data_IF_026255829829
#
_entry.id   IF_026255829829
#
_cell.length_a   1.000
_cell.length_b   1.000
_cell.length_c   1.000
_cell.angle_alpha   90.00
_cell.angle_beta   90.00
_cell.angle_gamma   90.00
#
_symmetry.space_group_name_H-M   'P 1'
#
loop_
_entity.id
_entity.type
_entity.pdbx_description
1 polymer ?
#
# COMPACT_ATOMS: atom_id res chain seq x y z
N UNK A 1 4.81 -1.35 -34.43
CA UNK A 1 4.10 -1.94 -33.44
C UNK A 1 2.68 -0.78 -34.57
N UNK A 2 1.67 -1.67 -35.09
CA UNK A 2 0.71 -0.88 -35.81
C UNK A 2 -0.46 -1.13 -34.69
N UNK A 3 -1.04 0.15 -34.17
CA UNK A 3 -1.89 0.04 -33.06
C UNK A 3 -2.90 -0.77 -32.86
N UNK A 4 -3.92 -0.49 -34.28
CA UNK A 4 -4.97 -0.91 -34.50
C UNK A 4 -5.12 -2.56 -34.77
N UNK A 5 -3.91 -3.29 -35.45
CA UNK A 5 -4.02 -4.50 -35.57
C UNK A 5 -3.60 -4.98 -33.94
N UNK A 6 -2.71 -4.56 -32.92
CA UNK A 6 -2.75 -4.54 -31.83
C UNK A 6 -4.19 -4.92 -31.32
N UNK A 7 -5.09 -3.68 -31.24
CA UNK A 7 -6.20 -3.24 -30.78
C UNK A 7 -7.02 -4.57 -30.90
N UNK A 8 -7.00 -5.13 -31.91
CA UNK A 8 -8.23 -6.40 -32.44
C UNK A 8 -7.51 -7.28 -32.11
N UNK A 9 -5.89 -7.57 -31.84
CA UNK A 9 -5.93 -8.79 -31.63
C UNK A 9 -5.79 -9.34 -29.93
N UNK A 10 -5.57 -8.14 -29.37
CA UNK A 10 -6.16 -7.71 -27.44
C UNK A 10 -7.01 -8.26 -27.72
N UNK A 11 -8.38 -8.07 -28.17
CA UNK A 11 -9.99 -8.00 -27.98
C UNK A 11 -10.31 -9.67 -28.46
N UNK A 12 -9.27 -10.60 -29.48
CA UNK A 12 -9.84 -12.05 -30.22
C UNK A 12 -8.80 -12.63 -28.66
N UNK A 13 -7.63 -12.30 -28.44
CA UNK A 13 -7.07 -13.04 -27.43
C UNK A 13 -7.82 -13.14 -25.96
N UNK A 14 -8.36 -12.10 -25.63
CA UNK A 14 -9.01 -11.82 -24.28
C UNK A 14 -10.51 -12.18 -23.86
N UNK A 15 -11.04 -13.36 -25.27
CA UNK A 15 -12.44 -13.75 -25.76
C UNK A 15 -13.52 -13.14 -25.99
N UNK A 16 -13.12 -11.69 -26.54
CA UNK A 16 -13.35 -11.07 -27.60
C UNK A 16 -15.04 -9.75 -26.80
N UNK A 17 -15.46 -9.45 -27.12
CA UNK A 17 -16.09 -7.99 -26.97
C UNK A 17 -16.91 -8.35 -25.64
N UNK A 18 -17.95 -9.54 -26.09
CA UNK A 18 -19.19 -9.54 -24.75
C UNK A 18 -18.26 -10.57 -23.24
N UNK A 19 -16.87 -10.34 -23.21
CA UNK A 19 -15.77 -10.76 -22.16
C UNK A 19 -15.86 -9.79 -21.37
N UNK A 20 -15.66 -8.59 -22.04
CA UNK A 20 -15.39 -7.63 -21.64
C UNK A 20 -16.45 -6.26 -20.81
N UNK A 21 -16.54 -6.46 -19.52
CA UNK A 21 -17.62 -5.55 -18.37
C UNK A 21 -16.98 -4.15 -18.59
N UNK A 22 -15.82 -4.03 -18.58
CA UNK A 22 -15.08 -2.53 -18.90
C UNK A 22 -13.65 -2.27 -19.25
N UNK A 23 -13.08 -1.60 -19.37
CA UNK A 23 -11.84 -1.32 -20.03
C UNK A 23 -11.40 0.34 -19.54
N UNK A 24 -9.97 0.45 -19.33
CA UNK A 24 -9.47 1.69 -18.66
C UNK A 24 -7.75 1.71 -19.07
N UNK A 25 -7.03 2.34 -19.03
CA UNK A 25 -5.39 2.46 -19.31
C UNK A 25 -4.91 3.62 -18.06
N UNK A 26 -3.99 2.99 -17.51
CA UNK A 26 -3.03 3.64 -16.82
C UNK A 26 -1.61 4.57 -17.43
N UNK A 27 -0.99 5.09 -16.78
CA UNK A 27 0.57 5.54 -17.61
C UNK A 27 0.77 4.51 -18.27
N UNK A 28 1.19 3.06 -17.83
CA UNK A 28 1.87 2.01 -18.85
C UNK A 28 0.99 0.89 -19.28
N UNK A 29 -0.21 0.88 -18.37
CA UNK A 29 -0.87 -0.69 -18.43
C UNK A 29 -2.55 -0.15 -19.15
N UNK A 30 -2.42 -1.23 -19.75
CA UNK A 30 -3.90 -1.40 -20.26
C UNK A 30 -4.78 -2.45 -19.30
N UNK A 31 -6.02 -1.71 -18.76
CA UNK A 31 -6.59 -2.37 -17.46
C UNK A 31 -8.10 -2.95 -18.04
N UNK A 32 -8.42 -4.26 -17.66
CA UNK A 32 -9.53 -4.86 -18.84
C UNK A 32 -10.44 -5.80 -17.41
N UNK A 33 -11.29 -5.38 -17.21
CA UNK A 33 -12.47 -6.27 -16.33
C UNK A 33 -13.33 -7.00 -17.33
N UNK A 34 -13.05 -8.81 -17.09
CA UNK A 34 -13.31 -9.46 -17.98
C UNK A 34 -14.49 -10.18 -17.10
N UNK A 35 -15.67 -10.59 -17.71
CA UNK A 35 -16.31 -11.77 -17.08
C UNK A 35 -15.50 -13.16 -16.78
N UNK A 36 -14.87 -13.48 -18.09
CA UNK A 36 -13.89 -14.74 -17.39
C UNK A 36 -12.76 -14.48 -17.81
N UNK A 37 -11.64 -14.91 -17.19
CA UNK A 37 -10.70 -14.32 -17.34
C UNK A 37 -9.77 -15.47 -17.54
N UNK A 38 -10.75 -17.04 -17.48
CA UNK A 38 -10.12 -18.48 -18.12
C UNK A 38 -10.37 -18.31 -20.14
N UNK A 39 -10.74 -17.26 -20.30
CA UNK A 39 -10.68 -17.72 -21.98
C UNK A 39 -9.78 -16.43 -22.10
N UNK A 40 -8.66 -15.76 -21.60
CA UNK A 40 -7.87 -15.20 -21.71
C UNK A 40 -6.61 -16.15 -22.60
N UNK A 41 -5.82 -16.16 -23.83
CA UNK A 41 -4.46 -16.37 -24.11
C UNK A 41 -3.47 -15.69 -23.19
N UNK A 42 -3.24 -15.63 -22.13
CA UNK A 42 -2.21 -15.16 -22.10
C UNK A 42 -0.81 -15.36 -22.48
N UNK A 43 -0.38 -16.77 -23.49
CA UNK A 43 0.96 -16.98 -24.01
C UNK A 43 1.19 -15.84 -25.16
N UNK A 44 -0.49 -16.18 -25.96
CA UNK A 44 -0.31 -15.68 -27.01
C UNK A 44 -0.08 -13.90 -27.07
N UNK A 45 -0.51 -13.08 -25.79
CA UNK A 45 -0.66 -11.61 -25.44
C UNK A 45 0.67 -11.64 -24.71
N UNK A 46 1.55 -12.27 -24.14
CA UNK A 46 2.92 -11.62 -24.01
C UNK A 46 3.70 -11.79 -25.06
N UNK A 47 3.76 -12.41 -26.02
CA UNK A 47 4.18 -12.43 -27.54
C UNK A 47 4.02 -11.41 -28.29
N UNK A 48 2.79 -10.92 -28.01
CA UNK A 48 2.66 -9.20 -29.20
C UNK A 48 3.64 -8.82 -29.21
N UNK A 49 3.78 -7.49 -30.06
CA UNK A 49 4.35 -6.48 -30.25
C UNK A 49 4.31 -5.49 -29.44
N UNK A 50 4.97 -5.23 -28.62
CA UNK A 50 5.35 -4.30 -27.35
C UNK A 50 4.72 -4.19 -26.34
N UNK A 51 3.88 -5.36 -26.05
CA UNK A 51 3.82 -6.20 -24.98
C UNK A 51 4.53 -6.93 -24.12
N UNK A 52 4.97 -6.10 -22.74
CA UNK A 52 6.22 -6.25 -21.91
C UNK A 52 5.65 -7.50 -20.95
N UNK A 53 4.69 -7.55 -20.87
CA UNK A 53 3.92 -9.22 -19.81
C UNK A 53 2.14 -8.42 -19.41
N UNK A 54 1.73 -10.05 -19.30
CA UNK A 54 0.26 -9.73 -19.47
C UNK A 54 0.15 -10.47 -17.82
N UNK A 55 -0.65 -9.98 -16.92
CA UNK A 55 -1.05 -10.88 -15.56
C UNK A 55 -2.41 -9.90 -15.08
N UNK A 56 -3.60 -10.95 -14.49
CA UNK A 56 -4.56 -10.86 -13.77
C UNK A 56 -3.74 -10.37 -12.14
N UNK A 57 -4.57 -8.99 -11.55
CA UNK A 57 -4.35 -8.78 -10.34
C UNK A 57 -5.61 -8.07 -10.27
N UNK A 58 -5.58 -8.46 -8.66
CA UNK A 58 -6.90 -7.16 -8.19
C UNK A 58 -7.96 -7.16 -8.91
N UNK A 59 -8.64 -8.48 -9.55
CA UNK A 59 -9.89 -8.35 -10.50
C UNK A 59 -10.14 -7.68 -11.46
N UNK A 60 -8.93 -7.46 -11.65
CA UNK A 60 -8.41 -7.00 -13.44
C UNK A 60 -7.28 -7.40 -14.04
N UNK A 61 -7.55 -7.64 -15.33
CA UNK A 61 -6.23 -8.27 -16.38
C UNK A 61 -5.80 -6.97 -17.27
N UNK A 62 -4.48 -6.85 -16.59
CA UNK A 62 -3.48 -6.28 -17.01
C UNK A 62 -2.84 -6.65 -18.24
N UNK A 63 -2.14 -5.58 -19.13
CA UNK A 63 -1.62 -5.71 -20.09
C UNK A 63 -0.43 -4.25 -20.02
N UNK A 64 0.52 -4.82 -20.16
CA UNK A 64 1.56 -3.79 -20.11
C UNK A 64 2.30 -3.16 -21.31
N UNK A 65 2.04 -2.42 -22.30
CA UNK A 65 2.48 -2.09 -23.04
C UNK A 65 3.84 -0.57 -22.75
N UNK A 66 3.78 -0.48 -21.86
CA UNK A 66 4.96 1.01 -20.81
C UNK A 66 4.23 2.16 -21.77
N UNK A 67 4.69 3.65 -21.16
CA UNK A 67 4.61 4.44 -21.35
C UNK A 67 4.12 5.25 -22.88
N UNK A 68 3.03 5.91 -22.76
CA UNK A 68 2.75 6.38 -24.15
C UNK A 68 2.31 5.67 -25.26
N UNK A 69 2.39 4.44 -25.34
CA UNK A 69 2.11 3.84 -26.23
C UNK A 69 0.80 2.88 -25.91
N UNK A 70 0.69 2.68 -24.42
CA UNK A 70 -0.80 2.11 -23.79
C UNK A 70 -2.07 2.99 -24.02
N UNK A 71 -1.67 4.38 -24.49
CA UNK A 71 -2.55 5.64 -24.84
C UNK A 71 -3.00 5.02 -26.23
N UNK A 72 -2.14 4.64 -26.80
CA UNK A 72 -2.36 5.13 -28.38
C UNK A 72 -3.04 3.38 -28.46
N UNK A 73 -3.09 2.38 -27.80
CA UNK A 73 -3.00 1.05 -27.88
C UNK A 73 -4.60 0.77 -27.27
N UNK A 74 -5.30 2.00 -26.31
CA UNK A 74 -6.36 2.29 -25.76
C UNK A 74 -7.12 2.78 -26.98
N UNK A 75 -6.97 3.72 -27.55
CA UNK A 75 -7.90 4.59 -28.38
C UNK A 75 -7.69 3.81 -29.28
N UNK A 76 -7.47 2.48 -30.02
CA UNK A 76 -7.85 1.49 -30.87
C UNK A 76 -8.32 0.97 -30.34
N UNK A 77 -8.42 0.44 -28.95
CA UNK A 77 -9.34 -0.94 -28.53
C UNK A 77 -10.83 -0.38 -28.08
N UNK A 78 -10.78 1.23 -27.45
CA UNK A 78 -12.08 1.33 -26.91
C UNK A 78 -13.12 0.92 -27.60
N UNK A 79 -13.17 1.64 -28.72
CA UNK A 79 -14.19 1.48 -29.82
C UNK A 79 -14.19 0.18 -30.03
N UNK A 80 -13.47 -0.75 -30.27
CA UNK A 80 -14.25 -2.31 -30.84
C UNK A 80 -14.53 -2.63 -29.54
N UNK A 81 -14.04 -2.64 -27.91
CA UNK A 81 -14.66 -3.11 -27.63
C UNK A 81 -15.68 -2.77 -26.27
N UNK A 82 -16.30 -1.20 -27.23
CA UNK A 82 -17.74 -0.85 -26.61
C UNK A 82 -17.58 -0.09 -25.83
N UNK A 83 -16.50 0.38 -25.26
CA UNK A 83 -16.55 1.30 -23.81
C UNK A 83 -15.82 2.87 -24.25
N UNK A 84 -16.52 3.14 -23.25
CA UNK A 84 -16.33 5.13 -23.05
C UNK A 84 -15.15 5.35 -23.00
N UNK A 85 -14.31 6.32 -24.06
CA UNK A 85 -12.84 6.91 -23.70
C UNK A 85 -13.29 8.24 -22.64
N UNK A 86 -12.79 7.62 -21.68
CA UNK A 86 -12.06 8.47 -20.23
C UNK A 86 -10.87 8.44 -19.75
N UNK A 87 -9.93 9.30 -19.83
CA UNK A 87 -8.85 9.56 -19.67
C UNK A 87 -7.78 9.00 -17.75
N UNK A 88 -9.17 8.68 -17.56
CA UNK A 88 -9.10 8.11 -16.04
C UNK A 88 -9.52 7.07 -15.32
N UNK A 89 -9.42 5.82 -14.63
CA UNK A 89 -9.92 4.75 -14.37
C UNK A 89 -11.56 5.21 -14.31
N UNK A 90 -12.48 4.74 -14.80
CA UNK A 90 -13.82 4.97 -14.55
C UNK A 90 -14.18 4.74 -13.29
N UNK A 91 -14.95 5.03 -12.14
CA UNK A 91 -15.22 4.72 -11.01
C UNK A 91 -15.94 3.20 -10.94
N UNK A 92 -16.90 2.58 -12.17
CA UNK A 92 -17.55 1.55 -12.74
C UNK A 92 -16.08 0.63 -13.03
N UNK A 93 -15.01 0.78 -13.56
CA UNK A 93 -14.39 -0.32 -13.55
C UNK A 93 -13.57 -0.48 -12.32
N UNK A 94 -13.24 0.27 -11.16
CA UNK A 94 -12.72 -0.10 -9.91
C UNK A 94 -13.59 -0.97 -9.12
N UNK A 95 -15.10 -0.21 -9.52
CA UNK A 95 -16.20 -1.42 -9.01
C UNK A 95 -16.28 -2.49 -9.15
N UNK A 96 -16.57 -2.51 -10.84
CA UNK A 96 -16.40 -4.27 -11.40
C UNK A 96 -15.71 -5.03 -10.91
N UNK A 97 -14.09 -4.30 -10.56
CA UNK A 97 -13.34 -5.26 -10.51
C UNK A 97 -13.61 -6.03 -8.85
N UNK A 98 -13.72 -5.17 -8.07
CA UNK A 98 -13.67 -5.34 -6.67
C UNK A 98 -14.88 -5.97 -6.54
N UNK A 99 -15.93 -6.39 -7.18
CA UNK A 99 -17.09 -7.55 -7.18
C UNK A 99 -16.42 -8.60 -7.45
N UNK A 100 -15.83 -8.79 -8.29
CA UNK A 100 -15.04 -10.21 -8.56
C UNK A 100 -13.88 -10.77 -7.67
N UNK A 101 -14.02 -9.96 -6.65
CA UNK A 101 -12.20 -10.03 -5.59
C UNK A 101 -13.50 -10.43 -4.62
N UNK A 102 -12.96 -11.52 -3.56
CA UNK A 102 -13.50 -12.42 -2.88
C UNK A 102 -13.66 -11.14 -1.19
N UNK A 103 -14.48 -11.06 -0.54
CA UNK A 103 -14.77 -10.13 0.82
C UNK A 103 -13.79 -9.64 1.21
N UNK A 104 -12.42 -10.33 1.78
CA UNK A 104 -11.39 -10.15 2.61
C UNK A 104 -10.49 -9.53 1.22
N UNK A 105 -10.19 -9.85 0.43
CA UNK A 105 -9.32 -9.19 -1.13
C UNK A 105 -10.04 -7.61 -1.83
N UNK A 106 -11.28 -7.75 -1.34
CA UNK A 106 -12.32 -6.35 -1.58
C UNK A 106 -11.66 -5.53 -0.45
N UNK A 107 -11.91 -5.62 0.64
CA UNK A 107 -11.48 -5.00 1.72
C UNK A 107 -10.14 -4.40 1.77
N UNK A 108 -9.06 -5.51 1.65
CA UNK A 108 -7.65 -4.93 1.45
C UNK A 108 -7.82 -4.29 0.05
N UNK A 109 -8.25 -4.24 -1.15
CA UNK A 109 -8.37 -3.41 -1.86
C UNK A 109 -8.53 -1.50 -1.89
N UNK A 110 -9.53 -1.75 -1.23
CA UNK A 110 -10.78 -0.52 -0.83
C UNK A 110 -9.65 0.14 0.27
N UNK A 111 -8.79 -0.40 1.08
CA UNK A 111 -7.89 0.26 2.02
C UNK A 111 -6.64 0.42 1.65
N UNK A 112 -5.97 -0.04 0.06
CA UNK A 112 -5.06 0.58 -0.40
C UNK A 112 -5.59 1.61 -1.63
N UNK A 113 -6.59 1.61 -1.99
CA UNK A 113 -7.37 2.84 -2.74
C UNK A 113 -7.42 3.90 -1.72
N UNK A 114 -7.51 3.72 -0.48
CA UNK A 114 -7.53 4.88 0.81
C UNK A 114 -6.20 5.48 0.92
N UNK A 115 -5.19 4.30 1.44
CA UNK A 115 -3.92 5.10 1.44
C UNK A 115 -3.34 5.43 0.09
N UNK A 116 -2.94 4.90 -0.90
CA UNK A 116 -2.18 5.17 -2.37
C UNK A 116 -1.68 6.99 -2.76
N UNK A 117 -3.11 7.56 -2.34
CA UNK A 117 -2.88 8.98 -2.89
C UNK A 117 -2.22 9.43 -1.36
N UNK A 118 -2.06 8.93 -0.60
CA UNK A 118 -1.65 9.77 0.81
C UNK A 118 -0.17 9.43 0.92
N UNK A 119 0.08 8.47 0.32
CA UNK A 119 1.79 7.75 0.44
C UNK A 119 2.93 9.02 0.18
N UNK A 120 2.69 9.96 -0.52
CA UNK A 120 3.62 11.26 -0.71
C UNK A 120 3.63 12.15 0.38
N UNK A 121 2.43 12.13 1.27
CA UNK A 121 2.19 12.82 2.59
C UNK A 121 2.90 12.28 3.54
N UNK A 122 2.69 11.02 3.83
CA UNK A 122 3.34 10.28 4.95
C UNK A 122 4.65 10.04 4.41
N UNK A 123 4.98 9.68 3.93
CA UNK A 123 7.01 9.88 3.08
C UNK A 123 7.69 10.74 3.65
N UNK A 124 7.01 12.26 3.30
CA UNK A 124 7.54 13.17 3.53
C UNK A 124 7.31 13.38 4.69
N UNK A 125 6.41 13.60 5.87
CA UNK A 125 6.23 13.26 7.40
C UNK A 125 7.33 12.74 7.74
N UNK A 126 7.52 11.10 7.35
CA UNK A 126 7.93 10.11 8.11
C UNK A 126 9.64 10.65 7.54
N UNK A 127 10.35 11.21 6.16
CA UNK A 127 11.41 11.39 6.03
C UNK A 127 11.98 13.02 7.31
N UNK A 128 10.68 13.86 7.22
CA UNK A 128 11.53 14.97 8.67
C UNK A 128 11.41 14.38 9.82
N UNK A 129 10.48 13.55 10.15
CA UNK A 129 10.31 13.25 11.28
C UNK A 129 11.73 12.11 11.99
N UNK A 130 12.29 10.91 10.39
CA UNK A 130 13.60 10.75 10.64
C UNK A 130 14.64 11.57 10.45
N UNK A 131 14.82 11.98 9.91
CA UNK A 131 15.91 13.68 10.34
C UNK A 131 16.13 14.33 11.43
N UNK A 132 14.81 14.67 11.96
CA UNK A 132 14.56 14.99 13.43
C UNK A 132 15.56 14.44 13.89
N UNK A 133 14.32 13.12 14.05
CA UNK A 133 15.18 11.73 14.98
C UNK A 133 16.72 11.45 14.97
N UNK A 134 17.44 11.59 13.81
CA UNK A 134 18.75 11.84 13.62
C UNK A 134 19.46 12.82 14.00
N UNK A 135 18.88 14.23 14.22
CA UNK A 135 19.08 15.36 14.65
C UNK A 135 19.44 15.03 16.17
N UNK A 136 18.46 14.80 16.81
CA UNK A 136 18.22 14.23 17.93
C UNK A 136 19.26 13.05 18.86
N UNK A 137 19.53 12.11 18.44
CA UNK A 137 20.08 11.15 18.71
C UNK A 137 21.86 11.31 18.38
N UNK A 138 21.96 12.13 16.95
CA UNK A 138 23.46 12.39 17.18
C UNK A 138 23.95 13.67 17.85
N UNK A 139 23.10 14.54 18.41
CA UNK A 139 23.17 16.17 18.93
C UNK A 139 23.86 16.92 18.33
N UNK A 140 23.47 17.26 16.75
CA UNK A 140 23.96 17.84 15.74
C UNK A 140 23.62 19.46 15.66
N UNK A 141 22.64 19.61 16.50
CA UNK A 141 21.70 21.30 16.97
C UNK A 141 21.19 20.39 18.86
N UNK A 142 21.33 21.44 19.43
CA UNK A 142 20.50 21.82 20.12
C UNK A 142 18.82 21.43 20.34
N UNK A 143 18.42 20.13 21.12
CA UNK A 143 17.30 19.89 20.58
C UNK A 143 15.72 21.04 20.89
N UNK A 144 16.15 22.22 22.07
CA UNK A 144 15.28 23.12 21.84
C UNK A 144 15.67 24.40 20.96
N UNK A 145 16.45 24.11 20.21
CA UNK A 145 16.31 25.06 19.05
C UNK A 145 15.47 25.14 17.74
N UNK A 146 15.40 26.67 17.83
CA UNK A 146 14.02 26.86 16.47
C UNK A 146 13.66 26.22 15.72
N UNK A 147 14.86 25.63 14.97
CA UNK A 147 14.65 24.95 13.64
C UNK A 147 14.14 23.47 14.35
N UNK A 148 14.59 23.23 15.04
CA UNK A 148 14.35 21.42 15.71
C UNK A 148 12.96 21.17 16.19
N UNK A 149 12.48 22.59 16.94
CA UNK A 149 10.88 23.15 16.81
C UNK A 149 10.42 23.10 15.68
N UNK A 150 10.81 23.86 14.72
CA UNK A 150 9.61 23.75 13.36
C UNK A 150 9.93 22.84 12.65
N UNK A 151 10.95 21.31 12.73
CA UNK A 151 10.91 20.63 11.98
C UNK A 151 10.10 19.53 12.35
N UNK A 152 9.82 19.48 14.04
CA UNK A 152 9.01 18.97 14.71
C UNK A 152 7.16 18.85 14.59
N UNK A 153 7.21 20.76 13.85
CA UNK A 153 6.09 20.88 13.72
C UNK A 153 5.24 20.04 12.13
N UNK A 154 6.47 20.60 11.19
CA UNK A 154 6.27 20.22 9.95
C UNK A 154 6.05 18.57 9.55
N UNK A 155 6.92 17.81 10.65
CA UNK A 155 7.02 16.53 10.21
C UNK A 155 5.33 15.30 10.86
N UNK A 156 5.22 16.18 11.89
CA UNK A 156 3.95 15.64 12.80
C UNK A 156 2.64 16.29 12.02
N UNK A 157 2.79 17.32 11.75
CA UNK A 157 1.64 17.58 10.44
C UNK A 157 0.60 17.21 9.77
N UNK A 158 1.20 15.80 9.07
CA UNK A 158 0.73 15.27 8.44
C UNK A 158 -0.19 13.72 9.29
N UNK A 159 0.70 13.38 10.46
CA UNK A 159 0.12 12.25 10.87
C UNK A 159 -1.56 12.93 12.17
N UNK A 160 -0.54 14.14 12.34
CA UNK A 160 -2.07 15.42 13.05
C UNK A 160 -3.83 14.92 12.16
N UNK A 161 -3.37 15.74 10.92
CA UNK A 161 -4.62 15.81 10.05
C UNK A 161 -4.86 14.29 9.30
N UNK A 162 -4.27 13.31 9.63
CA UNK A 162 -4.33 11.98 8.78
C UNK A 162 -5.42 11.64 8.68
N UNK A 163 -6.67 12.20 10.17
CA UNK A 163 -8.32 11.38 9.93
C UNK A 163 -9.08 12.11 8.63
N UNK A 164 -8.77 13.51 8.43
CA UNK A 164 -8.94 14.42 7.71
C UNK A 164 -8.34 13.74 6.44
N UNK A 165 -7.08 13.62 5.88
CA UNK A 165 -6.67 12.90 4.43
C UNK A 165 -7.37 11.82 4.33
N UNK A 166 -7.73 10.75 5.30
CA UNK A 166 -8.09 9.09 5.23
C UNK A 166 -9.67 9.58 5.07
N UNK A 167 -10.38 10.24 5.76
CA UNK A 167 -12.05 10.74 5.72
C UNK A 167 -12.62 11.40 4.07
N UNK A 168 -11.04 11.71 3.04
CA UNK A 168 -11.53 12.69 2.27
C UNK A 168 -11.06 11.58 1.10
N UNK A 169 -10.18 10.66 1.09
CA UNK A 169 -9.78 9.17 0.40
C UNK A 169 -10.79 8.36 0.22
N UNK A 170 -11.64 8.16 1.74
CA UNK A 170 -12.37 7.12 1.96
C UNK A 170 -13.59 7.35 1.29
N UNK A 171 -13.86 8.98 1.58
CA UNK A 171 -15.10 8.99 1.02
C UNK A 171 -15.02 8.59 -0.53
N UNK A 172 -14.00 9.34 -1.32
CA UNK A 172 -13.98 9.22 -2.77
C UNK A 172 -14.38 7.64 -2.67
N UNK A 173 -13.38 6.60 -2.44
CA UNK A 173 -13.41 5.22 -2.38
C UNK A 173 -15.32 4.80 -2.11
N UNK A 174 -15.78 5.16 -1.15
CA UNK A 174 -16.75 5.12 -0.95
C UNK A 174 -18.14 5.41 -1.84
N UNK A 175 -18.17 6.29 -2.61
CA UNK A 175 -18.94 7.10 -3.73
C UNK A 175 -19.85 8.00 -3.12
N UNK A 176 -18.93 8.58 -2.34
CA UNK A 176 -19.40 9.90 -1.03
C UNK A 176 -18.72 11.28 -1.52
N UNK A 177 -19.31 12.36 -1.08
CA UNK A 177 -18.46 13.46 -1.41
C UNK A 177 -17.33 13.47 -0.48
N UNK A 178 -15.90 13.86 -0.84
CA UNK A 178 -14.73 13.98 -0.66
C UNK A 178 -14.66 15.09 0.62
N UNK A 179 -14.97 16.00 0.15
CA UNK A 179 -14.99 17.59 1.19
C UNK A 179 -16.00 17.23 2.68
N UNK A 180 -17.12 16.55 2.34
CA UNK A 180 -18.13 15.92 3.68
C UNK A 180 -16.83 14.96 4.68
N UNK A 181 -16.22 13.91 4.26
CA UNK A 181 -15.62 13.12 4.49
C UNK A 181 -14.36 13.47 5.26
N UNK A 182 -13.65 14.81 4.79
CA UNK A 182 -12.64 15.50 5.29
C UNK A 182 -13.07 16.34 6.61
N UNK A 183 -14.68 16.34 6.28
CA UNK A 183 -14.93 17.37 7.34
C UNK A 183 -14.89 16.23 8.42
N UNK A 184 -15.76 15.36 8.44
CA UNK A 184 -16.09 14.41 9.53
C UNK A 184 -14.56 13.96 10.25
N UNK A 185 -13.36 13.53 9.15
CA UNK A 185 -12.14 13.53 9.67
C UNK A 185 -11.29 14.71 10.69
N UNK A 186 -12.07 16.08 9.95
CA UNK A 186 -11.91 17.44 11.05
C UNK A 186 -13.01 17.47 12.63
N UNK A 187 -14.01 16.69 12.07
CA UNK A 187 -14.41 16.68 13.70
C UNK A 187 -13.58 15.86 14.69
N UNK A 188 -13.54 14.18 14.34
CA UNK A 188 -12.90 13.73 14.82
C UNK A 188 -11.43 13.86 15.35
N UNK A 189 -10.86 15.24 14.55
CA UNK A 189 -9.39 15.68 15.25
C UNK A 189 -9.96 16.97 15.89
N UNK A 190 -10.97 17.55 16.08
CA UNK A 190 -11.18 18.75 16.60
C UNK A 190 -9.73 19.12 17.54
N UNK A 191 -9.74 21.01 17.64
CA UNK A 191 -8.79 21.04 19.04
C UNK A 191 -9.67 21.34 20.18
N UNK A 192 -10.64 20.72 20.19
CA UNK A 192 -11.46 20.75 21.51
C UNK A 192 -11.74 19.31 22.00
N UNK A 193 -11.11 18.55 21.71
CA UNK A 193 -10.88 16.95 21.76
C UNK A 193 -9.48 16.59 22.12
N UNK A 194 -9.12 16.27 23.22
CA UNK A 194 -7.90 15.79 23.85
C UNK A 194 -6.96 15.46 22.69
N UNK A 195 -5.72 15.85 21.99
CA UNK A 195 -4.63 14.86 21.69
C UNK A 195 -4.31 13.46 22.19
N UNK A 196 -4.48 12.14 21.92
CA UNK A 196 -4.05 11.21 22.48
C UNK A 196 -2.89 10.96 22.69
N UNK A 197 -2.06 11.82 22.09
CA UNK A 197 -0.76 11.67 22.50
C UNK A 197 -0.23 12.85 23.62
N UNK A 198 -1.14 13.30 24.12
CA UNK A 198 -0.77 13.79 25.21
C UNK A 198 -1.22 13.25 26.61
N UNK A 199 -1.98 12.12 25.97
CA UNK A 199 -2.55 11.15 27.49
C UNK A 199 -1.84 11.09 28.48
N UNK A 200 -1.73 11.54 29.31
CA UNK A 200 -0.67 11.11 30.32
C UNK A 200 -0.23 12.18 31.14
N UNK A 201 -0.01 13.09 30.41
CA UNK A 201 0.01 14.78 31.50
C UNK A 201 -1.30 15.25 31.62
N UNK A 202 -2.50 14.70 30.55
CA UNK A 202 -3.73 15.49 30.69
C UNK A 202 -5.22 14.15 30.81
N UNK A 203 -5.90 14.24 31.71
CA UNK A 203 -7.02 13.75 30.97
C UNK A 203 -8.09 13.95 30.41
N UNK A 204 -8.84 13.25 29.96
CA UNK A 204 -9.89 13.60 28.72
C UNK A 204 -10.93 14.37 29.49
N UNK A 205 -11.48 15.54 29.27
CA UNK A 205 -12.38 15.77 29.77
C UNK A 205 -14.27 14.72 29.63
N UNK A 206 -15.11 14.50 30.43
CA UNK A 206 -16.12 13.52 30.22
C UNK A 206 -17.35 14.74 30.04
N UNK A 207 -17.21 14.34 29.02
CA UNK A 207 -19.34 15.09 28.65
C UNK A 207 -20.23 13.83 29.23
N UNK A 208 -21.66 14.49 29.92
CA UNK A 208 -22.23 13.63 29.85
C UNK A 208 -23.53 13.95 29.11
N UNK A 209 -23.79 13.11 28.15
CA UNK A 209 -24.68 14.12 27.09
C UNK A 209 -26.01 12.12 27.03
N UNK A 210 -27.41 12.75 27.03
CA UNK A 210 -28.53 11.61 27.06
C UNK A 210 -28.14 10.20 28.06
N UNK A 211 -27.46 11.05 29.07
CA UNK A 211 -27.26 9.41 30.46
C UNK A 211 -25.89 8.70 29.65
N UNK A 212 -24.80 9.09 28.91
CA UNK A 212 -24.11 8.21 28.56
C UNK A 212 -22.73 9.89 29.10
N UNK A 213 -21.89 8.67 29.11
CA UNK A 213 -20.42 9.53 29.58
C UNK A 213 -19.40 9.74 28.09
N UNK A 214 -19.02 10.39 27.51
CA UNK A 214 -18.43 10.68 26.62
C UNK A 214 -16.95 11.42 26.60
N UNK A 215 -16.04 10.55 26.63
CA UNK A 215 -14.42 10.91 26.85
C UNK A 215 -14.65 12.11 25.42
N UNK A 216 -13.79 13.27 25.80
CA UNK A 216 -13.67 14.42 24.49
C UNK A 216 -12.08 14.06 24.28
N UNK A 217 -12.32 12.90 23.79
CA UNK A 217 -10.42 12.24 23.23
C UNK A 217 -10.80 12.48 21.80
N UNK A 218 -9.44 12.91 21.18
CA UNK A 218 -9.45 13.11 19.50
C UNK A 218 -9.01 11.47 19.18
N UNK A 219 -9.18 11.25 17.64
CA UNK A 219 -8.83 10.77 16.82
C UNK A 219 -7.21 10.69 16.06
N UNK A 220 -7.11 11.61 16.43
CA UNK A 220 -5.29 11.94 15.49
C UNK A 220 -4.54 10.30 15.08
N UNK A 221 -3.99 9.97 14.50
CA UNK A 221 -2.86 8.92 14.19
C UNK A 221 -4.22 7.92 14.28
N UNK A 222 -5.02 7.54 14.13
CA UNK A 222 -6.23 6.68 14.13
C UNK A 222 -6.21 6.44 12.62
N UNK A 223 -6.61 5.38 12.73
CA UNK A 223 -7.14 4.87 10.90
C UNK A 223 -8.68 4.43 10.81
N UNK A 224 -9.14 2.99 11.77
CA UNK A 224 -10.36 2.29 11.73
C UNK A 224 -11.30 3.15 12.17
N UNK A 225 -11.33 4.12 13.19
CA UNK A 225 -12.60 5.17 13.45
C UNK A 225 -13.03 5.63 12.26
N UNK A 226 -12.44 6.29 12.00
CA UNK A 226 -12.26 7.56 10.34
C UNK A 226 -12.52 6.83 9.27
N UNK A 227 -12.11 5.60 9.16
CA UNK A 227 -12.54 4.90 7.66
C UNK A 227 -14.20 3.92 8.37
N UNK A 228 -14.62 3.38 9.42
CA UNK A 228 -15.93 3.06 9.58
C UNK A 228 -16.77 4.22 9.68
N UNK A 229 -16.55 5.82 10.08
CA UNK A 229 -17.15 6.94 10.22
C UNK A 229 -17.52 7.08 8.68
N UNK A 230 -16.68 7.12 7.80
CA UNK A 230 -16.70 7.65 6.47
C UNK A 230 -17.73 6.51 6.01
N UNK A 231 -17.31 5.59 5.70
CA UNK A 231 -18.07 4.57 5.35
C UNK A 231 -19.18 4.25 6.17
N UNK A 232 -19.67 4.80 6.65
CA UNK A 232 -21.64 4.87 7.33
C UNK A 232 -21.74 6.26 6.79
N UNK A 233 -20.93 7.22 6.62
CA UNK A 233 -21.25 8.35 6.20
C UNK A 233 -21.88 8.60 4.81
N UNK A 234 -20.91 7.81 3.92
CA UNK A 234 -21.05 7.17 2.47
C UNK A 234 -22.88 7.13 2.31
N UNK A 235 -23.19 5.53 3.04
CA UNK A 235 -24.30 5.25 3.20
C UNK A 235 -25.28 6.53 3.79
N UNK A 236 -25.07 7.09 4.94
CA UNK A 236 -26.04 7.95 4.87
C UNK A 236 -26.35 9.25 4.00
N UNK A 237 -25.63 9.85 3.29
CA UNK A 237 -25.37 10.33 2.13
C UNK A 237 -25.69 9.67 1.01
N UNK A 238 -25.54 9.02 0.91
CA UNK A 238 -26.26 8.15 -0.80
C UNK A 238 -28.07 8.15 -0.30
N UNK A 239 -28.41 7.95 0.93
CA UNK A 239 -29.54 7.92 1.47
C UNK A 239 -30.77 8.59 1.19
N UNK A 240 -29.54 10.12 1.89
CA UNK A 240 -30.60 11.47 2.25
C UNK A 240 -30.68 11.68 0.86
N UNK A 241 -29.48 11.70 0.06
CA UNK A 241 -29.85 12.53 -1.71
C UNK A 241 -30.77 11.88 -2.12
N UNK A 242 -30.81 10.52 -2.03
CA UNK A 242 -32.26 9.67 -2.76
C UNK A 242 -33.68 10.34 -2.45
N UNK A 243 -33.25 10.74 -1.18
CA UNK A 243 -34.93 11.11 -0.37
C UNK A 243 -35.15 12.85 -0.31
N UNK A 244 -34.01 13.79 -0.30
CA UNK A 244 -33.64 14.96 -0.88
C UNK A 244 -34.58 15.36 -2.00
N UNK A 245 -35.45 16.15 -2.83
CA UNK A 245 -35.74 17.10 -3.44
C UNK A 245 -34.47 17.74 -4.37
N UNK A 246 -34.27 17.74 -5.72
CA UNK A 246 -33.04 18.21 -6.06
C UNK A 246 -33.03 19.80 -5.43
N UNK A 247 -34.39 20.55 -5.54
CA UNK A 247 -33.94 22.12 -5.16
C UNK A 247 -33.46 22.05 -4.01
N UNK A 248 -33.14 21.31 -2.94
CA UNK A 248 -33.01 21.26 -1.84
C UNK A 248 -31.71 20.56 -1.38
N UNK A 249 -31.35 19.54 -2.21
CA UNK A 249 -30.18 18.79 -2.35
C UNK A 249 -28.53 19.47 -2.15
N UNK A 250 -28.51 20.68 -2.45
CA UNK A 250 -27.09 21.38 -2.05
C UNK A 250 -27.30 21.95 -0.74
N UNK A 251 -28.32 21.84 0.24
CA UNK A 251 -28.12 22.32 1.89
C UNK A 251 -28.63 21.13 2.21
N UNK A 252 -29.78 20.22 1.98
CA UNK A 252 -30.05 18.96 2.71
C UNK A 252 -29.25 18.06 3.34
N UNK A 253 -28.90 17.82 2.19
CA UNK A 253 -27.75 16.82 2.11
C UNK A 253 -26.44 16.57 2.62
N UNK A 254 -25.56 17.40 2.70
CA UNK A 254 -24.48 17.66 3.34
C UNK A 254 -24.78 18.16 4.79
N UNK A 255 -26.04 19.02 4.89
CA UNK A 255 -25.94 19.22 6.29
C UNK A 255 -26.81 18.15 7.23
N UNK A 256 -27.44 17.08 6.98
CA UNK A 256 -28.31 16.01 7.42
C UNK A 256 -26.86 15.10 7.54
N UNK A 257 -25.82 14.77 6.51
CA UNK A 257 -24.77 13.83 6.43
C UNK A 257 -23.82 14.16 7.49
N UNK A 258 -23.40 15.67 7.42
CA UNK A 258 -22.55 15.86 8.74
C UNK A 258 -23.53 16.23 9.68
N UNK A 259 -24.06 16.17 10.13
CA UNK A 259 -25.03 16.63 11.73
C UNK A 259 -24.86 15.16 11.92
N UNK A 260 -25.76 13.82 11.61
CA UNK A 260 -25.90 12.46 11.71
C UNK A 260 -24.56 11.86 12.05
N UNK A 261 -24.07 12.21 11.30
CA UNK A 261 -22.61 11.37 11.21
C UNK A 261 -21.87 11.62 12.09
N UNK A 262 -21.29 13.32 12.39
CA UNK A 262 -20.97 13.42 13.39
C UNK A 262 -21.35 13.58 14.59
N UNK A 263 -22.24 12.79 14.72
CA UNK A 263 -23.01 12.29 16.43
C UNK A 263 -22.37 11.13 16.11
N UNK A 264 -22.80 10.07 15.20
CA UNK A 264 -21.75 8.90 15.31
C UNK A 264 -21.21 8.35 15.63
N UNK A 265 -20.29 9.25 14.83
CA UNK A 265 -18.38 9.11 14.91
C UNK A 265 -17.72 8.96 15.97
N UNK A 266 -18.17 10.58 17.26
CA UNK A 266 -17.95 10.29 18.57
C UNK A 266 -18.07 9.60 19.57
N UNK A 267 -19.83 9.59 19.96
CA UNK A 267 -20.35 8.87 20.52
C UNK A 267 -20.40 6.80 20.32
N UNK A 268 -20.59 6.64 18.92
CA UNK A 268 -20.92 5.44 18.73
C UNK A 268 -19.76 4.78 17.87
N UNK A 269 -18.88 4.93 16.68
CA UNK A 269 -18.84 4.53 15.83
C UNK A 269 -16.83 5.04 16.16
N UNK A 270 -16.48 5.98 16.61
CA UNK A 270 -14.98 5.98 17.07
C UNK A 270 -14.35 5.32 18.06
N UNK A 271 -15.17 4.95 19.59
CA UNK A 271 -15.30 3.92 20.24
C UNK A 271 -15.01 2.43 20.03
N UNK A 272 -15.88 2.40 19.02
CA UNK A 272 -16.30 0.89 18.00
C UNK A 272 -14.50 0.78 17.65
N UNK A 273 -14.40 1.81 16.80
CA UNK A 273 -13.30 1.74 15.82
C UNK A 273 -12.40 1.77 16.36
N UNK A 274 -11.84 2.40 17.92
CA UNK A 274 -11.24 2.29 18.54
C UNK A 274 -10.54 1.00 19.47
N UNK A 275 -11.35 -0.02 19.55
CA UNK A 275 -11.74 -1.28 20.28
C UNK A 275 -11.58 -2.09 19.00
N UNK A 276 -11.95 -1.83 18.13
CA UNK A 276 -11.86 -3.12 16.85
C UNK A 276 -10.11 -2.55 16.10
N UNK A 277 -9.58 -1.47 16.65
CA UNK A 277 -7.81 -1.26 16.29
C UNK A 277 -7.00 -1.75 17.61
N UNK A 278 -7.61 -1.80 18.63
CA UNK A 278 -7.01 -3.07 20.30
C UNK A 278 -6.85 -3.91 19.71
N UNK A 279 -7.68 -4.81 19.53
CA UNK A 279 -8.64 -5.67 18.86
C UNK A 279 -7.21 -6.64 17.75
N UNK A 280 -7.31 -5.95 16.53
CA UNK A 280 -6.36 -6.27 15.82
C UNK A 280 -4.55 -6.26 15.95
N UNK A 281 -4.71 -5.05 16.95
CA UNK A 281 -3.05 -4.72 17.46
C UNK A 281 -2.98 -6.35 18.59
N UNK A 282 -3.68 -6.19 19.29
CA UNK A 282 -3.61 -7.51 19.97
C UNK A 282 -3.65 -8.94 19.48
N UNK A 283 -3.68 -9.36 18.54
CA UNK A 283 -3.86 -10.21 17.46
C UNK A 283 -2.58 -10.33 16.91
N UNK A 284 -2.01 -9.49 16.53
CA UNK A 284 -0.55 -9.11 15.62
C UNK A 284 0.64 -9.26 16.79
N UNK A 285 0.04 -8.48 17.82
CA UNK A 285 1.06 -8.35 18.50
C UNK A 285 1.34 -10.20 19.44
N UNK A 286 0.27 -10.76 19.96
CA UNK A 286 0.13 -12.00 20.06
C UNK A 286 0.82 -12.87 19.23
N UNK A 287 0.81 -13.03 18.25
CA UNK A 287 1.43 -13.49 16.63
C UNK A 287 2.68 -13.38 16.43
N UNK A 288 3.28 -12.03 16.64
CA UNK A 288 4.48 -11.54 16.73
C UNK A 288 5.31 -12.23 17.84
N UNK A 289 4.83 -12.23 19.29
CA UNK A 289 5.48 -12.64 20.47
C UNK A 289 5.78 -14.33 20.85
N UNK A 290 4.21 -14.61 20.01
CA UNK A 290 4.60 -16.34 20.46
C UNK A 290 4.94 -17.03 19.41
N UNK A 291 5.06 -16.35 17.92
CA UNK A 291 5.45 -17.23 16.83
C UNK A 291 6.89 -16.94 16.24
N UNK A 292 7.20 -15.22 16.81
CA UNK A 292 8.44 -14.90 16.46
C UNK A 292 9.18 -14.41 15.34
N UNK A 293 10.57 -15.35 15.06
CA UNK A 293 10.99 -15.77 14.16
C UNK A 293 10.55 -16.24 12.89
N UNK A 294 9.14 -17.20 13.03
CA UNK A 294 8.50 -18.16 12.46
C UNK A 294 7.55 -17.15 11.40
N UNK A 295 7.08 -16.00 12.05
CA UNK A 295 6.35 -14.40 11.59
C UNK A 295 7.03 -14.23 10.60
N UNK A 296 8.33 -14.22 11.11
CA UNK A 296 9.26 -12.72 10.35
C UNK A 296 9.75 -13.81 8.95
N UNK A 297 9.65 -15.05 9.12
CA UNK A 297 10.26 -15.76 7.98
C UNK A 297 8.94 -15.80 6.89
N UNK A 298 7.64 -16.33 7.84
CA UNK A 298 6.05 -15.88 6.48
C UNK A 298 6.18 -14.79 5.94
N UNK A 299 6.32 -13.52 6.86
CA UNK A 299 5.67 -12.50 6.38
C UNK A 299 6.69 -11.94 5.15
N UNK A 300 7.93 -11.94 5.80
CA UNK A 300 8.90 -11.52 4.91
C UNK A 300 9.16 -12.20 3.45
N UNK A 301 8.75 -13.78 3.69
CA UNK A 301 9.03 -14.51 2.18
C UNK A 301 8.07 -13.87 1.35
N UNK A 302 6.47 -13.63 1.99
CA UNK A 302 5.26 -13.44 1.34
C UNK A 302 4.78 -12.08 1.00
N UNK A 303 5.77 -11.06 1.80
CA UNK A 303 4.85 -10.11 1.20
C UNK A 303 5.51 -9.44 -0.43
N UNK A 304 6.24 -9.66 -0.68
CA UNK A 304 6.47 -9.50 -2.09
C UNK A 304 5.25 -9.94 -3.01
N UNK A 305 5.03 -11.09 -3.07
CA UNK A 305 3.88 -11.54 -3.39
C UNK A 305 2.68 -10.65 -3.12
N UNK A 306 2.41 -10.72 -1.88
CA UNK A 306 1.13 -8.95 -1.62
C UNK A 306 1.43 -7.93 -2.76
N UNK A 307 2.82 -7.73 -2.48
CA UNK A 307 3.28 -6.36 -3.20
C UNK A 307 2.28 -6.39 -4.94
N UNK A 308 2.86 -7.80 -5.70
CA UNK A 308 1.98 -7.68 -6.79
C UNK A 308 0.68 -7.52 -7.11
N UNK A 309 0.00 -7.90 -5.82
CA UNK A 309 -1.76 -7.35 -5.63
C UNK A 309 -1.84 -5.71 -5.11
N UNK A 310 -1.11 -5.54 -5.74
CA UNK A 310 -1.29 -3.92 -4.93
C UNK A 310 -2.11 -3.78 -3.38
N UNK A 311 -1.89 -4.75 -2.57
CA UNK A 311 -2.90 -4.77 -1.45
C UNK A 311 -2.26 -3.97 -0.73
N UNK A 312 -0.36 -4.15 -0.54
CA UNK A 312 0.06 -3.89 0.61
C UNK A 312 0.32 -3.05 1.20
N UNK A 313 -0.20 -2.02 0.53
CA UNK A 313 -0.66 -0.37 1.15
C UNK A 313 -1.83 -0.15 2.37
N UNK A 314 -2.47 -1.36 2.02
CA UNK A 314 -3.60 -1.96 3.48
C UNK A 314 -2.86 -2.05 4.51
N UNK A 315 -2.16 -2.57 4.76
CA UNK A 315 -0.62 -2.46 6.32
C UNK A 315 -0.55 -1.26 6.75
N UNK A 316 -0.50 -0.08 5.90
CA UNK A 316 -0.25 0.84 6.58
C UNK A 316 -1.75 1.84 7.45
N UNK A 317 -2.78 1.00 7.26
CA UNK A 317 -4.14 0.97 8.23
C UNK A 317 -3.39 0.62 9.73
N UNK A 318 -3.00 -0.73 9.55
CA UNK A 318 -2.45 -1.43 10.61
C UNK A 318 -1.21 -0.72 11.61
N UNK A 319 -0.28 -0.77 10.68
CA UNK A 319 1.22 0.47 10.86
C UNK A 319 0.77 1.40 11.19
N UNK A 320 -0.42 2.41 11.53
CA UNK A 320 -0.47 3.35 12.36
C UNK A 320 -1.34 3.17 13.16
N UNK A 321 -1.89 1.84 13.38
CA UNK A 321 -2.69 1.80 14.80
C UNK A 321 -2.08 0.99 15.91
N UNK A 322 -0.80 0.37 15.29
CA UNK A 322 0.59 -0.35 15.85
C UNK A 322 0.98 1.18 16.36
N UNK A 323 1.69 2.44 16.15
CA UNK A 323 1.99 3.69 16.06
C UNK A 323 0.79 4.19 17.24
N UNK A 324 -0.09 4.02 16.81
CA UNK A 324 -1.18 4.95 17.68
C UNK A 324 -1.55 4.54 19.20
N UNK A 325 -1.52 2.80 19.52
CA UNK A 325 -1.57 2.39 20.35
C UNK A 325 -0.31 2.32 21.61
N UNK A 326 -0.86 3.08 22.68
CA UNK A 326 0.46 3.77 23.86
C UNK A 326 1.10 2.31 24.25
N UNK A 327 0.08 1.54 24.63
CA UNK A 327 0.95 -0.12 24.87
C UNK A 327 1.82 -0.90 24.15
N UNK A 328 1.85 -0.57 22.28
CA UNK A 328 2.76 -0.90 21.70
C UNK A 328 3.88 -0.12 21.46
N UNK A 329 3.50 1.22 21.09
CA UNK A 329 3.86 2.72 20.54
C UNK A 329 4.96 2.62 19.49
N UNK A 330 5.61 1.10 18.98
CA UNK A 330 5.85 1.03 17.74
C UNK A 330 5.63 0.15 16.59
N UNK A 331 6.36 0.21 15.75
CA UNK A 331 5.87 -0.82 14.11
C UNK A 331 6.85 -1.52 14.27
N UNK A 332 6.90 -3.10 14.74
CA UNK A 332 7.56 -4.09 14.23
C UNK A 332 7.09 -4.77 12.93
N UNK A 333 6.09 -4.44 12.24
CA UNK A 333 6.24 -5.44 10.82
C UNK A 333 6.86 -4.57 9.74
N UNK A 334 7.14 -2.95 9.74
CA UNK A 334 7.93 -2.49 9.12
C UNK A 334 9.36 -3.21 8.27
N UNK A 335 10.17 -3.59 9.95
CA UNK A 335 11.18 -3.81 9.76
C UNK A 335 10.97 -5.64 8.43
N UNK A 336 10.32 -6.08 8.86
CA UNK A 336 10.06 -7.70 7.98
C UNK A 336 9.38 -7.15 6.66
N UNK A 337 8.81 -5.74 6.01
CA UNK A 337 8.60 -5.26 4.69
C UNK A 337 9.67 -4.79 4.11
N UNK A 338 10.36 -4.68 5.05
CA UNK A 338 11.80 -3.75 4.30
C UNK A 338 12.38 -4.87 3.71
N UNK A 339 12.50 -5.45 4.72
CA UNK A 339 13.56 -6.68 4.41
C UNK A 339 13.12 -7.53 3.34
N UNK A 340 12.16 -7.54 2.96
CA UNK A 340 11.43 -8.71 1.64
C UNK A 340 11.49 -7.18 0.84
N UNK A 341 11.45 -6.29 0.59
CA UNK A 341 11.75 -5.52 -0.46
C UNK A 341 13.04 -5.22 -0.45
N UNK A 342 14.13 -5.20 0.01
CA UNK A 342 15.92 -5.15 -0.02
C UNK A 342 15.89 -6.67 -0.83
N UNK A 343 15.27 -7.97 -0.43
CA UNK A 343 15.65 -8.94 -0.98
C UNK A 343 15.42 -8.95 -2.22
N UNK A 344 14.32 -8.41 -3.00
CA UNK A 344 14.31 -8.22 -4.23
C UNK A 344 14.83 -7.06 -5.22
N UNK A 345 15.83 -6.73 -4.31
CA UNK A 345 16.63 -5.61 -4.64
C UNK A 345 17.87 -6.31 -4.55
N UNK A 346 17.86 -7.46 -4.03
CA UNK A 346 19.33 -8.14 -4.47
C UNK A 346 19.15 -9.42 -5.15
N UNK A 347 17.82 -9.63 -5.45
CA UNK A 347 18.05 -10.75 -6.62
C UNK A 347 17.97 -10.17 -7.85
N UNK A 348 17.33 -8.94 -7.79
CA UNK A 348 17.75 -8.06 -9.38
C UNK A 348 19.19 -7.83 -9.53
N UNK A 349 20.05 -7.90 -8.44
CA UNK A 349 21.37 -7.78 -8.43
C UNK A 349 22.08 -8.76 -8.85
N UNK A 350 21.53 -9.86 -8.53
CA UNK A 350 21.91 -11.68 -8.85
C UNK A 350 21.98 -11.45 -10.73
N UNK A 351 20.63 -11.34 -10.81
CA UNK A 351 20.23 -10.63 -12.23
C UNK A 351 21.44 -10.31 -13.09
N UNK A 352 21.72 -9.04 -12.69
CA UNK A 352 22.44 -7.75 -13.36
C UNK A 352 23.88 -8.63 -13.37
N UNK A 353 24.68 -9.88 -12.50
CA UNK A 353 25.78 -10.33 -13.03
C UNK A 353 25.97 -11.71 -13.59
N UNK A 354 24.61 -12.25 -13.87
CA UNK A 354 24.64 -13.23 -14.27
C UNK A 354 24.49 -12.99 -16.05
N UNK A 355 22.75 -11.93 -16.33
CA UNK A 355 22.75 -11.96 -17.48
C UNK A 355 23.84 -11.29 -18.17
N UNK A 356 23.87 -12.10 -19.77
CA UNK A 356 24.58 -11.73 -20.84
C UNK A 356 23.51 -10.79 -21.61
N UNK A 357 22.43 -10.69 -21.47
CA UNK A 357 21.60 -9.83 -22.22
C UNK A 357 21.61 -8.25 -21.91
N UNK A 358 21.84 -7.67 -22.91
CA UNK A 358 22.34 -6.14 -22.57
C UNK A 358 21.09 -5.31 -22.44
N UNK A 359 20.10 -5.59 -22.83
CA UNK A 359 18.46 -4.91 -22.53
C UNK A 359 18.02 -5.37 -20.84
N UNK A 360 18.13 -6.62 -20.49
CA UNK A 360 18.07 -7.31 -19.13
C UNK A 360 19.15 -6.70 -17.81
N UNK A 361 20.09 -6.34 -18.54
CA UNK A 361 21.04 -5.80 -17.81
C UNK A 361 21.06 -4.24 -17.08
N UNK A 362 21.01 -3.65 -18.59
CA UNK A 362 20.06 -2.18 -18.29
C UNK A 362 19.37 -1.67 -17.90
N UNK A 363 18.32 -2.67 -17.40
CA UNK A 363 16.93 -2.89 -16.70
C UNK A 363 17.40 -2.98 -14.89
N UNK A 364 17.92 -4.74 -14.99
CA UNK A 364 18.63 -4.91 -13.42
C UNK A 364 19.26 -3.79 -12.49
N UNK A 365 20.20 -3.43 -13.07
CA UNK A 365 21.27 -2.62 -11.98
C UNK A 365 19.71 -1.54 -11.18
N UNK A 366 19.22 -0.29 -12.50
CA UNK A 366 18.42 0.73 -11.72
C UNK A 366 17.26 0.32 -11.23
N UNK A 367 16.85 -1.06 -11.35
CA UNK A 367 15.46 -1.27 -10.49
C UNK A 367 16.01 -1.72 -9.42
N UNK A 368 17.26 -2.51 -9.11
CA UNK A 368 17.69 -3.30 -8.28
C UNK A 368 18.17 -1.85 -7.40
N UNK A 369 18.78 -1.17 -7.64
CA UNK A 369 18.87 0.08 -6.79
C UNK A 369 17.83 0.58 -5.81
N UNK A 370 16.48 0.60 -6.96
CA UNK A 370 15.20 1.61 -6.53
C UNK A 370 14.40 0.69 -5.44
N UNK A 371 14.84 -0.83 -5.13
CA UNK A 371 13.85 -1.67 -4.14
C UNK A 371 14.94 -1.68 -3.22
N UNK A 372 16.50 -0.91 -2.81
CA UNK A 372 16.75 -0.54 -1.71
C UNK A 372 16.27 0.64 -1.44
N UNK A 373 15.82 1.50 -2.35
CA UNK A 373 15.23 3.12 -1.56
C UNK A 373 13.05 2.44 -1.33
N UNK A 374 13.26 1.10 -1.02
CA UNK A 374 11.64 0.94 -0.72
C UNK A 374 10.83 0.47 -1.98
N UNK A 375 11.27 1.06 -3.54
CA UNK A 375 10.42 1.13 -4.49
C UNK A 375 11.24 -0.25 -5.44
N UNK A 376 10.31 -1.16 -5.20
CA UNK A 376 10.33 -2.60 -5.74
C UNK A 376 9.73 -3.14 -6.75
N UNK A 377 8.70 -2.34 -7.51
CA UNK A 377 7.84 -2.59 -8.59
C UNK A 377 8.79 -2.40 -9.99
N UNK A 378 9.83 -1.92 -10.44
CA UNK A 378 10.77 -1.68 -11.12
C UNK A 378 11.43 -3.33 -11.28
N UNK A 379 11.74 -3.21 -9.97
CA UNK A 379 12.39 -5.19 -10.43
C UNK A 379 11.88 -6.30 -10.48
N UNK A 380 10.65 -6.18 -9.71
CA UNK A 380 9.72 -7.30 -9.63
C UNK A 380 9.02 -7.41 -10.59
N UNK A 381 8.65 -6.21 -11.46
CA UNK A 381 7.60 -6.62 -12.93
C UNK A 381 8.90 -6.43 -14.41
N UNK A 382 10.15 -6.04 -14.22
CA UNK A 382 10.72 -5.66 -15.33
C UNK A 382 11.74 -6.70 -15.02
N UNK A 383 12.18 -7.53 -14.22
CA UNK A 383 12.90 -8.34 -13.76
C UNK A 383 12.95 -10.00 -13.26
N UNK A 384 12.68 -9.96 -11.73
CA UNK A 384 12.35 -11.01 -10.91
C UNK A 384 11.39 -11.75 -11.48
N UNK A 385 9.84 -11.39 -11.63
CA UNK A 385 8.29 -11.82 -11.82
C UNK A 385 8.51 -12.19 -13.01
N UNK A 386 9.50 -11.68 -14.18
CA UNK A 386 9.43 -12.17 -15.67
C UNK A 386 10.64 -13.17 -16.23
N UNK A 387 11.32 -13.50 -15.01
CA UNK A 387 12.36 -14.60 -15.05
C UNK A 387 11.65 -15.96 -14.02
N UNK A 388 10.65 -15.25 -13.33
CA UNK A 388 10.22 -16.39 -12.25
C UNK A 388 11.47 -16.50 -10.92
N UNK A 389 12.42 -17.32 -11.43
CA UNK A 389 13.06 -17.64 -10.49
C UNK A 389 14.22 -16.48 -9.55
N UNK A 390 14.42 -15.88 -10.13
CA UNK A 390 14.61 -13.94 -8.74
C UNK A 390 13.85 -13.93 -8.13
N UNK A 391 12.42 -13.93 -8.50
CA UNK A 391 11.46 -13.68 -7.34
C UNK A 391 11.07 -14.44 -6.22
N UNK A 392 11.49 -15.99 -6.38
CA UNK A 392 11.82 -16.81 -5.74
C UNK A 392 13.14 -16.76 -4.38
N UNK A 393 14.16 -16.25 -5.14
CA UNK A 393 15.08 -15.80 -4.57
C UNK A 393 15.20 -14.51 -3.83
N UNK A 394 14.19 -13.27 -4.23
CA UNK A 394 13.96 -12.97 -3.09
C UNK A 394 12.85 -12.88 -2.21
N UNK A 395 12.30 -13.63 -2.47
CA UNK A 395 11.43 -14.34 -0.89
C UNK A 395 12.01 -15.10 -0.22
N UNK A 396 13.00 -15.55 -0.40
CA UNK A 396 13.69 -15.97 0.22
C UNK A 396 14.83 -15.74 1.03
N UNK A 397 15.15 -14.64 0.49
CA UNK A 397 16.07 -13.26 1.48
C UNK A 397 15.62 -12.75 2.25
N UNK A 398 13.96 -12.25 1.26
CA UNK A 398 12.66 -11.37 2.62
C UNK A 398 12.67 -12.35 3.58
N UNK A 399 12.49 -13.94 3.35
CA UNK A 399 12.04 -14.75 4.51
C UNK A 399 13.00 -14.65 5.48
N UNK A 400 14.33 -14.69 5.29
CA UNK A 400 15.57 -15.25 5.95
C UNK A 400 15.95 -14.04 6.96
N UNK A 401 15.88 -12.31 6.36
CA UNK A 401 16.37 -10.97 6.54
C UNK A 401 14.86 -10.67 7.52
N UNK A 402 13.48 -11.30 7.30
CA UNK A 402 12.48 -10.92 8.05
C UNK A 402 12.31 -11.66 9.44
N UNK A 403 13.03 -12.50 9.16
CA UNK A 403 13.29 -13.86 10.91
C UNK A 403 14.24 -13.42 11.65
N UNK A 404 15.34 -12.68 11.42
CA UNK A 404 16.15 -11.92 11.81
C UNK A 404 15.96 -10.85 12.34
N UNK A 405 15.02 -9.58 11.63
CA UNK A 405 14.90 -8.76 12.72
C UNK A 405 13.74 -9.22 13.51
N UNK A 406 12.65 -10.30 13.73
CA UNK A 406 11.96 -10.30 14.34
C UNK A 406 12.96 -10.83 15.48
N UNK A 407 13.69 -11.78 15.03
CA UNK A 407 14.61 -12.28 16.36
C UNK A 407 15.05 -11.12 17.14
N UNK A 408 15.97 -10.36 16.74
CA UNK A 408 16.85 -9.31 17.12
C UNK A 408 15.67 -7.98 18.05
N UNK A 409 13.98 -8.05 17.30
CA UNK A 409 13.05 -7.17 17.72
C UNK A 409 12.95 -5.84 17.39
N UNK A 410 13.56 -5.72 16.20
CA UNK A 410 14.09 -4.17 15.41
C UNK A 410 12.49 -3.68 15.46
N UNK A 411 12.74 -2.43 15.57
CA UNK A 411 10.88 -1.76 15.10
C UNK A 411 11.50 -0.46 14.36
N UNK A 412 10.42 0.33 14.30
CA UNK A 412 10.51 1.73 13.77
C UNK A 412 9.73 2.17 14.64
N UNK A 413 9.93 3.70 14.82
CA UNK A 413 8.74 4.94 15.13
C UNK A 413 7.97 5.83 14.24
N UNK A 414 8.07 5.00 13.07
CA UNK A 414 6.94 5.94 11.76
C UNK A 414 6.63 4.71 11.02
N UNK A 415 5.99 4.66 9.81
CA UNK A 415 5.37 4.06 8.48
C UNK A 415 6.01 4.85 7.35
N UNK A 416 5.90 3.94 6.13
CA UNK A 416 5.60 4.59 4.55
C UNK A 416 7.67 4.50 4.18
N UNK A 417 8.10 4.82 5.23
CA UNK A 417 9.76 4.27 4.65
C UNK A 417 10.24 2.99 4.74
N UNK A 418 10.66 2.03 3.63
CA UNK A 418 11.28 0.69 3.88
C UNK A 418 12.45 0.74 3.06
N UNK A 419 13.60 0.09 3.10
CA UNK A 419 14.85 -0.14 2.89
C UNK A 419 16.14 1.27 3.42
N UNK A 420 17.04 2.00 2.66
CA UNK A 420 17.46 3.09 3.27
C UNK A 420 16.95 3.79 3.30
N UNK A 421 16.10 4.58 3.35
CA UNK A 421 15.23 5.27 3.95
C UNK A 421 14.58 5.45 5.49
N UNK A 422 14.53 4.11 5.74
CA UNK A 422 14.18 3.25 6.93
C UNK A 422 15.21 4.10 8.22
N UNK A 423 16.00 3.68 7.77
CA UNK A 423 17.23 4.41 8.83
C UNK A 423 17.01 5.25 9.70
N UNK A 424 16.23 6.15 8.92
CA UNK A 424 15.94 7.39 9.39
C UNK A 424 14.88 7.42 10.65
N UNK A 425 14.27 6.08 10.76
CA UNK A 425 12.64 5.94 11.50
C UNK A 425 13.04 4.55 12.59
N UNK A 426 14.37 3.84 12.57
CA UNK A 426 15.15 2.60 13.23
C UNK A 426 15.95 3.37 14.03
N UNK A 427 16.87 4.21 13.94
CA UNK A 427 17.83 4.74 14.74
C UNK A 427 17.12 5.64 15.80
N UNK A 428 15.58 6.67 15.86
CA UNK A 428 15.72 7.35 16.95
C UNK A 428 15.45 5.78 18.15
N UNK A 429 14.81 4.69 17.78
CA UNK A 429 15.03 3.76 18.75
C UNK A 429 16.61 3.26 19.46
N UNK A 430 17.63 3.65 19.17
CA UNK A 430 18.58 3.49 19.84
C UNK A 430 19.73 2.36 18.72
N UNK A 431 20.64 2.50 18.94
CA UNK A 431 21.87 2.12 17.94
C UNK A 431 21.99 0.76 17.83
N UNK A 432 21.52 -0.12 19.13
CA UNK A 432 21.40 -1.49 19.03
C UNK A 432 19.95 -1.94 17.69
N UNK A 433 19.09 -1.25 17.96
CA UNK A 433 17.84 -1.25 16.84
C UNK A 433 18.25 -1.15 15.35
N UNK A 434 19.51 0.41 15.55
CA UNK A 434 19.67 0.70 14.00
C UNK A 434 20.95 -0.68 13.27
N UNK A 435 21.87 -1.10 14.44
CA UNK A 435 22.68 -2.41 14.11
C UNK A 435 22.16 -3.38 13.61
N UNK A 436 21.03 -3.74 14.20
CA UNK A 436 20.48 -4.85 14.14
C UNK A 436 19.75 -5.17 12.56
N UNK A 437 18.48 -4.10 12.34
CA UNK A 437 18.22 -3.32 11.11
C UNK A 437 19.36 -3.59 10.17
N UNK A 438 20.12 -3.25 10.04
CA UNK A 438 21.49 -2.91 9.02
C UNK A 438 21.93 -4.10 8.68
N UNK A 439 22.02 -5.65 9.68
CA UNK A 439 22.28 -6.64 9.66
C UNK A 439 21.43 -7.34 8.97
N UNK A 440 20.13 -6.99 9.11
CA UNK A 440 18.79 -7.65 8.58
C UNK A 440 19.02 -7.65 7.15
N UNK A 441 19.37 -6.44 7.09
CA UNK A 441 19.30 -5.47 5.88
C UNK A 441 20.22 -6.48 4.94
N UNK A 442 21.57 -7.00 5.26
CA UNK A 442 22.57 -7.54 4.44
C UNK A 442 22.86 -8.71 4.33
N UNK A 443 21.44 -9.56 5.87
CA UNK A 443 21.21 -10.83 5.26
C UNK A 443 20.24 -10.55 4.28
N UNK A 444 19.65 -9.93 4.41
CA UNK A 444 18.21 -10.41 2.92
C UNK A 444 18.89 -10.34 1.58
N UNK A 445 19.58 -8.95 1.43
CA UNK A 445 20.47 -8.57 0.26
C UNK A 445 21.13 -10.00 0.27
N UNK A 446 22.18 -10.64 0.91
CA UNK A 446 22.91 -11.49 0.94
C UNK A 446 22.21 -12.61 0.05
N UNK A 447 21.26 -12.94 1.28
CA UNK A 447 20.76 -14.83 1.06
C UNK A 447 19.59 -14.25 -0.07
N UNK A 448 18.95 -13.55 -0.43
CA UNK A 448 18.40 -13.31 -1.81
C UNK A 448 19.82 -13.51 -2.87
N UNK A 449 20.84 -12.79 -3.11
CA UNK A 449 21.57 -12.67 -3.81
C UNK A 449 21.90 -14.59 -4.37
N UNK A 450 22.97 -15.10 -3.58
CA UNK A 450 23.02 -16.14 -3.52
C UNK A 450 21.76 -17.06 -4.06
N UNK A 451 20.77 -16.89 -3.45
CA UNK A 451 19.40 -17.93 -3.66
C UNK A 451 19.13 -17.95 -5.03
N UNK A 452 19.26 -16.57 -5.88
CA UNK A 452 18.70 -16.60 -7.18
C UNK A 452 20.13 -17.23 -8.03
N UNK A 453 21.24 -16.68 -7.67
CA UNK A 453 22.41 -17.55 -8.22
C UNK A 453 22.44 -19.13 -8.56
N UNK A 454 21.86 -19.36 -7.29
CA UNK A 454 21.74 -21.04 -7.48
C UNK A 454 20.56 -21.44 -8.08
N UNK A 455 19.37 -21.24 -8.19
CA UNK A 455 18.37 -21.13 -8.74
C UNK A 455 18.29 -20.96 -10.22
N UNK A 456 18.54 -20.36 -10.76
CA UNK A 456 19.02 -19.90 -12.31
C UNK A 456 20.01 -21.04 -12.24
N UNK A 457 21.06 -21.01 -12.09
CA UNK A 457 21.88 -21.96 -12.59
C UNK A 457 21.87 -23.69 -12.36
N UNK A 458 20.57 -23.96 -11.80
CA UNK A 458 19.95 -25.18 -11.58
C UNK A 458 18.95 -24.92 -12.87
N UNK A 459 18.62 -24.14 -13.00
CA UNK A 459 17.56 -23.95 -14.13
C UNK A 459 18.41 -24.35 -15.52
N UNK A 460 19.11 -23.31 -15.43
CA UNK A 460 20.43 -23.58 -16.73
C UNK A 460 20.73 -25.30 -17.03
N UNK A 461 21.11 -25.85 -16.04
CA UNK A 461 21.58 -27.40 -16.28
C UNK A 461 20.69 -27.94 -16.72
N UNK A 462 18.82 -28.03 -16.41
CA UNK A 462 18.21 -28.65 -16.38
C UNK A 462 17.41 -28.57 -17.88
N UNK A 463 17.95 -27.09 -18.87
CA UNK A 463 17.72 -27.15 -19.92
C UNK A 463 18.36 -27.73 -20.61
N UNK A 464 19.97 -27.60 -20.46
CA UNK A 464 20.81 -28.26 -21.51
C UNK A 464 20.49 -29.62 -20.70
N UNK A 465 20.19 -30.46 -20.22
CA UNK A 465 20.12 -32.05 -20.16
C UNK A 465 18.77 -32.27 -20.74
N UNK A 466 18.02 -31.49 -21.09
CA UNK A 466 16.54 -31.77 -21.74
C UNK A 466 17.11 -31.49 -23.17
N UNK A 467 17.83 -30.46 -23.61
CA UNK A 467 18.04 -30.43 -24.64
C UNK A 467 19.27 -31.42 -25.43
N UNK A 468 19.60 -31.73 -24.77
CA UNK A 468 20.90 -33.15 -24.84
C UNK A 468 19.87 -34.61 -25.03
N UNK A 469 18.86 -34.67 -24.30
CA UNK A 469 18.11 -35.49 -24.58
C UNK A 469 17.07 -35.77 -25.46
N UNK A 470 16.25 -34.71 -26.27
CA UNK A 470 15.84 -34.32 -27.10
C UNK A 470 16.81 -34.11 -28.77
#
# INVERSE_FOLDING_TARGET
MDYQQTAKRVLELVGGRENIITAAHCATRLRLVLHDESKVDQAALEDLDGVSGAFSSSGQYQIIFGTGTVNKVFAAFAPLAGVKVDGEEPLDVKKAASQKLNPFARLARSLSNVFVPLIPAIVAAGLLMGLLGMIKAFGWVDGDSPIVQLLDMFSSSAFIILPILIGFSAAREFGANPYLGAVIGGIMTHPSLLNPWTLGNSDPEVMKFLGMNIELIGYQGTVFPVLLTVWVMAKIEQQVRKRTPETLDLLVTPFVTVLVTGFLALIVIGPIGTLLGKGISFVLVFFYEQFSVVAGLLFGGLYSTIVITGMHHSFHAIEAGLLADKSIGKNFLLPIWSMANVAQGGAGLAVYFLTKNVKLKALALPSAFSAFLGITEPVIYGVNLRLGKPFIGGAIGGAIGGGYVVLTQVAANAYGLTGIPMIAIVAPLGASNLINYLVGFAIAVVTAFISTVVLMRLDARKQKETDVAA
#
